data_IF_437555361042
#
_entry.id   IF_437555361042
#
_cell.length_a   1.000
_cell.length_b   1.000
_cell.length_c   1.000
_cell.angle_alpha   90.00
_cell.angle_beta   90.00
_cell.angle_gamma   90.00
#
_symmetry.space_group_name_H-M   'P 1'
#
loop_
_entity.id
_entity.type
_entity.pdbx_description
1 polymer ?
#
# COMPACT_ATOMS: atom_id res chain seq x y z
N UNK A 1 -26.98 36.16 42.74
CA UNK A 1 -25.62 36.54 42.58
C UNK A 1 -25.47 34.76 41.51
N UNK A 2 -25.33 34.78 40.50
CA UNK A 2 -25.73 34.01 39.01
C UNK A 2 -24.44 33.97 38.81
N UNK A 3 -23.86 32.45 38.71
CA UNK A 3 -22.66 31.89 38.53
C UNK A 3 -22.92 31.95 37.26
N UNK A 4 -21.97 31.89 36.68
CA UNK A 4 -21.84 32.39 35.26
C UNK A 4 -21.69 30.85 34.91
N UNK A 5 -22.38 30.56 33.59
CA UNK A 5 -22.29 29.13 32.95
C UNK A 5 -21.58 29.16 31.73
N UNK A 6 -20.59 28.86 31.75
CA UNK A 6 -19.68 28.69 30.78
C UNK A 6 -20.25 27.76 29.22
N UNK A 7 -20.42 27.92 28.42
CA UNK A 7 -20.96 27.58 27.12
C UNK A 7 -19.67 26.60 26.13
N UNK A 8 -19.74 25.24 26.40
CA UNK A 8 -18.43 24.29 26.52
C UNK A 8 -18.24 24.44 24.03
N UNK A 9 -18.05 24.72 23.83
CA UNK A 9 -17.04 24.39 22.40
C UNK A 9 -16.28 23.61 22.28
N UNK A 10 -16.31 22.11 21.73
CA UNK A 10 -15.51 21.21 21.27
C UNK A 10 -14.43 20.88 19.99
N UNK A 11 -13.84 21.84 19.97
CA UNK A 11 -12.37 21.60 19.29
C UNK A 11 -12.12 20.26 19.30
N UNK A 12 -12.64 19.35 17.90
CA UNK A 12 -12.26 18.25 17.44
C UNK A 12 -10.92 18.38 16.92
N UNK A 13 -9.46 18.22 17.56
CA UNK A 13 -8.03 18.12 16.90
C UNK A 13 -8.01 16.96 16.28
N UNK A 14 -8.13 16.39 14.97
CA UNK A 14 -8.17 15.04 14.56
C UNK A 14 -6.23 14.81 14.70
N UNK A 15 -6.07 13.79 15.59
CA UNK A 15 -4.60 13.49 15.78
C UNK A 15 -3.76 12.99 14.92
N UNK A 16 -2.29 14.05 14.53
CA UNK A 16 -2.03 14.17 13.48
C UNK A 16 -1.45 12.74 12.69
N UNK A 17 -1.46 12.06 13.97
CA UNK A 17 -0.32 10.47 13.53
C UNK A 17 -1.59 9.84 12.91
N UNK A 18 -2.67 10.01 12.87
CA UNK A 18 -3.73 9.42 11.89
C UNK A 18 -3.79 10.00 10.83
N UNK A 19 -3.33 11.99 10.63
CA UNK A 19 -2.92 11.96 9.15
C UNK A 19 -1.23 11.01 8.49
N UNK A 20 -0.72 11.00 9.21
CA UNK A 20 0.26 10.20 8.83
C UNK A 20 0.28 9.02 8.27
N UNK A 21 0.02 8.03 8.99
CA UNK A 21 -1.14 7.16 8.66
C UNK A 21 -1.73 7.15 6.96
N UNK A 22 -2.72 7.75 6.87
CA UNK A 22 -2.97 8.19 5.76
C UNK A 22 -2.28 8.32 4.35
N UNK A 23 -1.44 9.41 4.65
CA UNK A 23 -0.19 9.38 4.26
C UNK A 23 1.01 8.27 3.80
N UNK A 24 1.44 7.80 4.11
CA UNK A 24 2.12 6.38 4.43
C UNK A 24 1.57 5.42 3.98
N UNK A 25 0.04 5.10 4.04
CA UNK A 25 -0.77 3.76 2.79
C UNK A 25 -0.76 4.85 1.61
N UNK A 26 -1.19 6.17 1.10
CA UNK A 26 -0.90 6.57 -0.09
C UNK A 26 0.91 6.20 -0.65
N UNK A 27 1.48 6.26 0.20
CA UNK A 27 3.13 5.76 -0.58
C UNK A 27 3.06 4.52 -0.79
N UNK A 28 2.19 3.81 0.06
CA UNK A 28 2.33 2.43 -0.76
C UNK A 28 1.94 1.91 -1.49
N UNK A 29 0.64 2.47 -2.12
CA UNK A 29 -0.17 2.35 -3.36
C UNK A 29 0.40 3.09 -4.25
N UNK A 30 1.03 4.50 -4.13
CA UNK A 30 2.12 4.51 -5.17
C UNK A 30 3.30 3.62 -5.76
N UNK A 31 4.16 3.17 -4.72
CA UNK A 31 4.96 1.62 -4.93
C UNK A 31 4.45 0.56 -5.06
N UNK A 32 3.08 0.32 -4.90
CA UNK A 32 2.10 -1.15 -5.50
C UNK A 32 1.57 -0.62 -7.30
N UNK A 33 1.89 0.84 -7.23
CA UNK A 33 1.33 0.71 -8.60
C UNK A 33 2.53 0.74 -9.72
N UNK A 34 3.86 1.57 -9.06
CA UNK A 34 5.21 1.50 -9.81
C UNK A 34 6.00 0.22 -10.10
N UNK A 35 5.65 -1.12 -9.12
CA UNK A 35 5.80 -2.22 -9.07
C UNK A 35 4.89 -3.12 -10.12
N UNK A 36 3.79 -3.01 -9.61
CA UNK A 36 3.16 -3.58 -10.84
C UNK A 36 3.24 -2.93 -12.36
N UNK A 37 3.62 -2.00 -12.89
CA UNK A 37 3.80 -1.52 -13.73
C UNK A 37 5.18 -2.06 -14.53
N UNK A 38 5.62 -2.69 -13.78
CA UNK A 38 7.78 -2.68 -13.88
C UNK A 38 7.57 -4.03 -14.56
N UNK A 39 8.68 -4.14 -15.44
CA UNK A 39 8.85 -5.72 -15.47
C UNK A 39 10.04 -6.13 -14.89
N UNK A 40 10.68 -5.32 -14.41
CA UNK A 40 11.77 -5.71 -13.89
C UNK A 40 11.64 -6.34 -11.97
N UNK A 41 10.75 -7.30 -11.77
CA UNK A 41 11.02 -7.87 -10.29
C UNK A 41 12.19 -9.14 -10.81
N UNK A 42 11.89 -10.07 -11.66
CA UNK A 42 12.81 -11.20 -11.95
C UNK A 42 14.32 -11.00 -12.90
N UNK A 43 14.62 -11.30 -13.34
CA UNK A 43 15.95 -11.60 -14.20
C UNK A 43 16.96 -12.84 -14.00
N UNK A 44 16.61 -13.51 -15.13
CA UNK A 44 17.15 -14.55 -15.72
C UNK A 44 18.14 -14.36 -17.12
N UNK A 45 18.75 -15.52 -17.64
CA UNK A 45 19.14 -15.59 -18.25
C UNK A 45 18.38 -14.54 -20.14
N UNK A 46 17.18 -14.84 -20.04
CA UNK A 46 16.47 -14.50 -21.07
C UNK A 46 15.68 -13.87 -21.10
N UNK A 47 15.84 -12.71 -19.91
CA UNK A 47 14.88 -11.73 -19.96
C UNK A 47 14.54 -11.26 -18.83
N UNK A 48 13.48 -10.03 -18.37
CA UNK A 48 13.32 -9.30 -17.14
C UNK A 48 11.73 -9.79 -16.93
N UNK A 49 11.07 -10.53 -16.02
CA UNK A 49 9.46 -10.62 -15.78
C UNK A 49 9.48 -9.99 -14.79
N UNK A 50 8.50 -9.30 -14.72
CA UNK A 50 7.52 -9.00 -13.86
C UNK A 50 5.95 -9.45 -13.80
N UNK A 51 5.21 -9.00 -12.85
CA UNK A 51 3.62 -9.43 -12.39
C UNK A 51 2.95 -8.96 -13.76
N UNK A 52 2.54 -8.06 -14.66
CA UNK A 52 1.90 -7.73 -15.76
C UNK A 52 2.41 -8.36 -16.83
N UNK A 53 3.74 -7.50 -17.62
CA UNK A 53 4.76 -7.58 -18.86
C UNK A 53 6.12 -8.76 -18.18
N UNK A 54 6.21 -9.15 -19.56
CA UNK A 54 7.30 -9.87 -19.46
C UNK A 54 8.18 -9.44 -20.87
N UNK A 55 9.62 -9.38 -20.66
CA UNK A 55 10.50 -8.50 -21.91
C UNK A 55 11.94 -9.59 -22.06
N UNK A 56 11.07 -10.29 -22.98
CA UNK A 56 12.43 -11.38 -23.77
C UNK A 56 12.96 -10.72 -24.19
N UNK A 57 14.49 -11.25 -24.50
CA UNK A 57 15.41 -11.15 -25.70
C UNK A 57 15.42 -12.18 -26.61
N UNK A 58 15.25 -12.31 -27.47
CA UNK A 58 14.89 -13.09 -28.24
C UNK A 58 16.17 -12.76 -29.93
N UNK A 59 16.70 -13.61 -30.31
CA UNK A 59 17.59 -13.70 -31.26
C UNK A 59 17.40 -13.63 -32.68
N UNK A 60 16.71 -13.26 -33.16
CA UNK A 60 16.22 -13.03 -34.80
C UNK A 60 17.50 -13.21 -35.36
N UNK A 61 17.19 -14.33 -36.33
CA UNK A 61 17.67 -14.95 -37.39
C UNK A 61 17.54 -14.21 -38.97
N UNK A 62 17.91 -13.31 -39.35
CA UNK A 62 17.50 -12.36 -40.15
C UNK A 62 18.45 -13.17 -41.89
N UNK A 63 17.83 -13.97 -42.46
CA UNK A 63 18.03 -14.86 -43.02
C UNK A 63 19.30 -14.33 -44.04
N UNK A 64 19.69 -13.51 -44.21
CA UNK A 64 20.14 -12.45 -45.58
C UNK A 64 21.19 -11.51 -44.80
N UNK A 65 21.88 -11.65 -43.92
CA UNK A 65 22.74 -11.09 -43.16
C UNK A 65 23.47 -11.59 -41.63
N UNK A 66 24.80 -12.06 -42.05
CA UNK A 66 25.82 -11.94 -40.55
C UNK A 66 25.49 -11.26 -39.66
N UNK A 67 24.53 -10.40 -39.26
CA UNK A 67 24.55 -9.56 -38.24
C UNK A 67 23.21 -9.99 -37.54
N UNK A 68 23.47 -10.57 -35.84
CA UNK A 68 21.99 -11.13 -35.39
C UNK A 68 22.03 -9.98 -34.70
N UNK A 69 20.87 -9.16 -34.18
CA UNK A 69 20.00 -8.32 -33.97
C UNK A 69 19.76 -8.76 -32.78
N UNK A 70 19.64 -8.46 -31.35
CA UNK A 70 18.63 -9.01 -30.07
C UNK A 70 17.85 -7.71 -30.23
N UNK A 71 16.77 -8.30 -30.53
CA UNK A 71 15.27 -7.56 -29.92
C UNK A 71 14.98 -7.78 -28.78
N UNK A 72 14.71 -6.93 -27.90
CA UNK A 72 13.97 -7.00 -26.78
C UNK A 72 12.51 -6.89 -26.76
N UNK A 73 11.55 -8.09 -26.94
CA UNK A 73 10.22 -7.85 -27.04
C UNK A 73 9.39 -8.18 -25.50
N UNK A 74 8.76 -7.07 -25.35
CA UNK A 74 7.68 -7.20 -23.99
C UNK A 74 6.36 -7.43 -24.79
N UNK A 75 5.97 -8.41 -23.73
CA UNK A 75 4.56 -9.35 -23.73
C UNK A 75 3.86 -9.21 -22.72
N UNK A 76 2.55 -8.77 -22.78
CA UNK A 76 1.51 -8.71 -21.43
C UNK A 76 1.00 -10.20 -21.17
N UNK A 77 1.30 -10.71 -20.26
CA UNK A 77 0.68 -11.93 -19.58
C UNK A 77 1.00 -13.40 -20.57
N UNK A 78 1.26 -13.01 -21.94
CA UNK A 78 0.83 -14.45 -23.11
C UNK A 78 2.14 -15.40 -22.63
N UNK A 79 3.65 -14.81 -22.18
CA UNK A 79 4.83 -15.63 -22.41
C UNK A 79 4.81 -16.84 -20.95
N UNK A 80 3.84 -16.34 -19.85
CA UNK A 80 4.35 -17.07 -18.61
C UNK A 80 3.77 -18.68 -18.55
N UNK A 81 2.67 -19.16 -19.52
CA UNK A 81 2.45 -20.01 -19.79
C UNK A 81 3.70 -21.20 -20.67
N UNK A 82 4.38 -20.56 -21.29
CA UNK A 82 5.47 -21.14 -21.85
C UNK A 82 6.59 -22.09 -20.76
N UNK A 83 6.68 -21.03 -19.79
CA UNK A 83 7.45 -21.09 -19.00
C UNK A 83 7.63 -22.24 -17.81
N UNK A 84 6.11 -21.90 -17.46
CA UNK A 84 6.10 -22.80 -16.42
C UNK A 84 5.93 -21.63 -15.04
N UNK A 85 5.95 -20.63 -15.46
CA UNK A 85 5.51 -19.45 -14.46
C UNK A 85 4.73 -19.09 -13.84
N UNK A 86 3.55 -19.90 -13.63
CA UNK A 86 2.47 -19.65 -13.27
C UNK A 86 2.05 -18.94 -11.84
N UNK A 87 3.10 -18.94 -10.94
CA UNK A 87 3.52 -18.01 -9.99
C UNK A 87 3.62 -16.62 -9.92
N UNK A 88 3.88 -15.89 -11.08
CA UNK A 88 3.38 -14.38 -11.96
C UNK A 88 2.39 -13.92 -11.49
N UNK A 89 1.39 -14.49 -12.34
CA UNK A 89 0.20 -14.02 -12.12
C UNK A 89 -0.47 -13.95 -11.18
N UNK A 90 -0.31 -15.22 -9.95
CA UNK A 90 -1.01 -14.99 -8.82
C UNK A 90 -0.11 -14.22 -8.15
N UNK A 91 1.33 -13.78 -8.05
CA UNK A 91 1.44 -12.43 -7.46
C UNK A 91 0.86 -11.65 -7.76
N UNK A 92 0.74 -11.09 -8.80
CA UNK A 92 0.20 -10.05 -9.68
C UNK A 92 -1.07 -9.60 -9.23
N UNK A 93 -2.18 -10.97 -9.01
CA UNK A 93 -3.20 -11.37 -8.34
C UNK A 93 -3.29 -10.70 -6.75
N UNK A 94 -2.61 -11.12 -6.20
CA UNK A 94 -2.34 -10.32 -4.78
C UNK A 94 -1.75 -8.91 -4.81
N UNK A 95 -1.00 -8.33 -5.69
CA UNK A 95 -0.88 -7.13 -5.48
C UNK A 95 -1.52 -6.49 -6.01
N UNK A 96 -2.44 -6.63 -7.00
CA UNK A 96 -3.87 -5.90 -7.05
C UNK A 96 -4.51 -5.59 -6.30
N UNK A 97 -4.91 -6.95 -5.30
CA UNK A 97 -5.65 -6.86 -4.24
C UNK A 97 -5.23 -6.49 -3.28
N UNK A 98 -3.84 -6.73 -2.54
CA UNK A 98 -3.24 -5.33 -2.28
C UNK A 98 -3.84 -3.54 -1.83
N UNK A 99 -3.48 -3.63 -3.88
CA UNK A 99 -3.74 -2.13 -3.90
C UNK A 99 -5.07 -1.69 -3.39
N UNK A 100 -6.50 -2.42 -4.09
CA UNK A 100 -7.57 -2.33 -3.75
C UNK A 100 -7.72 -2.00 -2.60
N UNK A 101 -7.51 -3.18 -1.46
CA UNK A 101 -7.72 -3.29 -0.31
C UNK A 101 -7.39 -1.65 0.42
N UNK A 102 -5.98 -1.12 -0.02
CA UNK A 102 -5.49 -0.12 0.86
C UNK A 102 -6.17 1.10 0.29
N UNK A 103 -6.50 1.36 -1.40
CA UNK A 103 -7.72 2.28 -1.11
C UNK A 103 -8.69 2.44 -0.43
N UNK A 104 -9.64 0.86 -0.30
CA UNK A 104 -10.52 0.68 0.67
C UNK A 104 -10.13 1.61 1.72
N UNK A 105 -9.17 1.44 2.22
CA UNK A 105 -8.84 1.36 3.76
C UNK A 105 -8.96 2.66 3.96
N UNK A 106 -7.94 3.67 3.15
CA UNK A 106 -8.07 4.92 2.81
C UNK A 106 -9.34 5.48 2.98
N UNK A 107 -10.44 5.29 2.02
CA UNK A 107 -11.64 5.73 1.96
C UNK A 107 -12.28 5.83 3.42
N UNK A 108 -12.25 4.54 4.17
CA UNK A 108 -12.69 4.09 5.10
C UNK A 108 -12.26 4.89 6.84
N UNK A 109 -10.54 5.22 6.14
CA UNK A 109 -9.83 5.94 7.14
C UNK A 109 -9.79 7.27 6.71
N UNK A 110 -10.57 7.99 5.73
CA UNK A 110 -11.11 9.30 5.65
C UNK A 110 -12.49 9.48 6.31
N UNK A 111 -13.51 8.78 6.09
CA UNK A 111 -14.24 8.81 6.33
C UNK A 111 -15.20 8.84 8.28
N UNK A 112 -14.10 8.03 8.14
CA UNK A 112 -13.70 8.44 9.98
C UNK A 112 -13.94 9.70 10.64
N UNK A 113 -12.80 10.09 9.56
CA UNK A 113 -12.85 12.00 10.54
C UNK A 113 -13.95 13.17 9.82
N UNK A 114 -14.71 12.39 9.01
CA UNK A 114 -15.72 13.01 8.82
C UNK A 114 -16.93 12.54 9.76
N UNK A 115 -16.90 11.52 10.70
CA UNK A 115 -18.10 11.40 11.30
C UNK A 115 -17.72 11.88 12.46
N UNK A 116 -18.93 12.58 12.84
CA UNK A 116 -18.91 13.43 14.54
C UNK A 116 -19.21 12.25 15.46
N UNK A 117 -19.57 11.38 15.43
CA UNK A 117 -20.25 9.93 16.73
C UNK A 117 -18.72 9.77 16.53
N UNK A 118 -18.83 9.71 18.16
CA UNK A 118 -17.49 8.84 18.71
C UNK A 118 -17.40 7.56 18.26
N UNK A 119 -18.40 6.88 18.47
CA UNK A 119 -18.47 5.21 18.40
C UNK A 119 -18.53 4.92 17.11
N UNK A 120 -19.07 5.32 16.03
CA UNK A 120 -18.81 5.12 14.79
C UNK A 120 -17.53 5.40 14.46
N UNK A 121 -16.75 6.56 14.33
CA UNK A 121 -15.47 6.55 14.38
C UNK A 121 -14.39 5.76 14.64
N UNK A 122 -14.95 4.85 15.83
CA UNK A 122 -14.32 4.27 16.48
C UNK A 122 -14.03 2.84 16.00
N UNK A 123 -15.54 2.23 15.31
CA UNK A 123 -15.95 1.09 14.20
C UNK A 123 -14.83 1.36 13.12
N UNK A 124 -15.11 2.78 12.22
CA UNK A 124 -14.44 2.76 11.01
C UNK A 124 -13.29 2.81 11.32
N UNK A 125 -12.20 3.31 12.44
CA UNK A 125 -11.05 3.08 12.29
C UNK A 125 -10.54 1.32 13.25
N UNK A 126 -11.48 0.31 13.52
CA UNK A 126 -11.03 -0.80 13.55
C UNK A 126 -11.35 -1.37 12.38
N UNK A 127 -12.45 -0.78 11.68
CA UNK A 127 -12.29 -1.40 10.03
C UNK A 127 -10.97 -1.34 9.83
N UNK A 128 -10.60 0.06 9.57
CA UNK A 128 -8.73 0.38 8.55
C UNK A 128 -7.54 -0.63 9.45
N UNK A 129 -7.72 -1.07 10.57
CA UNK A 129 -6.76 -1.55 10.95
C UNK A 129 -6.55 -3.18 10.72
N UNK A 130 -7.97 -3.36 10.49
CA UNK A 130 -8.12 -5.12 10.10
C UNK A 130 -8.14 -5.20 8.41
N UNK A 131 -7.94 -3.90 7.83
CA UNK A 131 -7.86 -4.57 6.33
C UNK A 131 -6.30 -3.72 6.12
N UNK A 132 -5.62 -3.10 6.98
CA UNK A 132 -4.11 -3.53 7.11
C UNK A 132 -3.51 -4.13 7.07
N UNK A 133 -4.21 -4.93 8.38
CA UNK A 133 -3.68 -6.37 8.64
C UNK A 133 -3.38 -7.43 7.28
N UNK A 134 -4.81 -7.20 7.06
CA UNK A 134 -4.76 -8.22 5.78
C UNK A 134 -4.16 -7.96 4.76
N UNK A 135 -3.45 -6.63 4.23
CA UNK A 135 -2.77 -5.88 3.54
C UNK A 135 -1.34 -6.10 3.44
N UNK A 136 -0.91 -6.11 4.72
CA UNK A 136 0.59 -6.45 5.45
C UNK A 136 0.80 -8.17 4.86
N UNK A 137 -0.52 -9.07 5.32
CA UNK A 137 -0.57 -10.56 5.13
C UNK A 137 -0.12 -10.75 4.00
N UNK A 138 -0.86 -10.22 2.78
CA UNK A 138 -0.94 -10.72 1.32
C UNK A 138 0.58 -9.79 1.17
N UNK A 139 1.02 -8.86 1.43
CA UNK A 139 2.27 -8.61 0.92
C UNK A 139 3.45 -9.15 1.75
N UNK A 140 3.56 -9.55 2.50
CA UNK A 140 4.13 -10.20 3.20
C UNK A 140 4.20 -11.98 2.77
N UNK A 141 3.00 -12.52 2.18
CA UNK A 141 2.91 -13.62 1.42
C UNK A 141 3.80 -13.42 0.03
N UNK A 142 3.62 -12.65 -0.61
CA UNK A 142 4.51 -12.37 -2.28
C UNK A 142 5.79 -12.02 -1.69
N UNK A 143 6.50 -11.47 -0.71
CA UNK A 143 7.79 -11.57 -0.31
C UNK A 143 8.41 -12.73 -0.13
N UNK A 144 8.10 -13.25 0.65
CA UNK A 144 8.46 -14.73 1.08
C UNK A 144 8.34 -15.56 -0.22
N UNK A 145 6.99 -15.82 -0.91
CA UNK A 145 6.41 -16.39 -1.75
C UNK A 145 7.76 -16.43 -2.74
N UNK A 146 7.94 -15.07 -3.57
CA UNK A 146 8.78 -15.39 -4.44
C UNK A 146 10.17 -15.74 -4.64
N UNK A 147 10.96 -15.63 -3.48
CA UNK A 147 12.25 -16.34 -3.48
C UNK A 147 11.94 -18.01 -3.51
N UNK A 148 10.92 -18.32 -2.44
CA UNK A 148 11.11 -19.94 -2.10
C UNK A 148 10.52 -20.60 -3.60
N UNK A 149 10.16 -20.12 -4.27
CA UNK A 149 9.84 -20.66 -5.34
C UNK A 149 10.61 -21.26 -6.31
N UNK A 150 11.54 -20.21 -7.06
CA UNK A 150 12.78 -20.50 -7.62
C UNK A 150 13.98 -21.13 -7.02
N UNK A 151 13.62 -22.24 -6.33
CA UNK A 151 14.76 -22.89 -5.79
C UNK A 151 15.91 -23.93 -6.91
N UNK A 152 15.14 -23.61 -8.22
CA UNK A 152 16.39 -24.43 -8.76
C UNK A 152 16.60 -23.88 -10.40
N UNK A 153 16.32 -22.91 -10.72
CA UNK A 153 17.10 -21.88 -11.36
C UNK A 153 17.89 -20.33 -11.17
N UNK A 154 18.93 -19.71 -11.92
CA UNK A 154 19.89 -18.81 -11.84
C UNK A 154 18.88 -18.27 -11.93
N UNK A 155 18.72 -16.94 -11.05
CA UNK A 155 17.22 -15.91 -11.26
C UNK A 155 17.95 -14.62 -9.84
N UNK A 156 17.88 -13.30 -10.90
CA UNK A 156 18.58 -12.42 -9.86
C UNK A 156 17.29 -11.56 -9.54
N UNK A 157 17.18 -10.85 -8.16
CA UNK A 157 15.98 -10.34 -7.64
C UNK A 157 16.38 -8.64 -8.14
N UNK A 158 15.57 -8.12 -8.94
CA UNK A 158 15.62 -6.41 -9.24
C UNK A 158 14.99 -5.63 -8.29
N UNK A 159 15.24 -4.08 -9.08
CA UNK A 159 14.94 -3.41 -8.11
C UNK A 159 13.07 -3.30 -7.90
N UNK A 160 12.31 -3.57 -8.69
CA UNK A 160 11.12 -3.29 -8.33
C UNK A 160 10.55 -4.57 -7.29
N UNK A 161 11.37 -5.66 -7.07
CA UNK A 161 11.08 -6.39 -5.89
C UNK A 161 11.44 -5.59 -4.64
N UNK A 162 12.50 -5.08 -4.66
CA UNK A 162 12.68 -4.03 -3.19
C UNK A 162 11.91 -2.82 -3.46
N UNK A 163 11.16 -2.35 -4.56
CA UNK A 163 10.02 -1.50 -3.84
C UNK A 163 9.14 -1.87 -3.34
N UNK A 164 8.50 -3.18 -3.50
CA UNK A 164 7.61 -3.67 -3.25
C UNK A 164 7.85 -4.27 -1.93
N UNK A 165 9.13 -4.64 -0.95
CA UNK A 165 9.54 -4.37 0.20
C UNK A 165 9.18 -3.13 0.58
N UNK A 166 9.85 -2.19 0.08
CA UNK A 166 9.68 -0.52 0.94
C UNK A 166 8.15 -0.08 0.66
N UNK A 167 7.01 -1.02 -0.15
CA UNK A 167 5.98 -0.58 0.15
C UNK A 167 4.93 -0.76 1.75
N UNK A 168 5.87 -2.42 2.00
CA UNK A 168 5.21 -3.24 2.49
C UNK A 168 5.75 -2.99 4.45
N UNK A 169 6.93 -2.48 4.60
CA UNK A 169 7.71 -1.51 5.71
C UNK A 169 6.75 -0.19 5.54
N UNK A 170 6.21 0.49 4.80
CA UNK A 170 5.21 1.64 4.85
C UNK A 170 4.03 0.85 5.17
N UNK A 171 3.00 -0.09 4.85
CA UNK A 171 2.13 -0.46 5.86
C UNK A 171 2.24 -1.36 7.01
N UNK A 172 3.31 -1.33 7.35
CA UNK A 172 3.70 -2.36 8.56
C UNK A 172 3.95 -0.90 9.73
N UNK A 173 4.55 -0.07 9.61
CA UNK A 173 4.08 1.11 10.59
C UNK A 173 3.61 1.63 10.20
N UNK A 174 2.34 1.58 9.58
CA UNK A 174 0.99 2.57 9.47
C UNK A 174 0.10 1.26 10.10
N UNK A 175 0.37 -0.07 10.25
CA UNK A 175 -0.83 -0.98 11.06
C UNK A 175 0.24 -0.68 12.60
N UNK A 176 1.30 -0.97 12.40
CA UNK A 176 1.80 -0.48 13.82
C UNK A 176 1.09 0.52 14.69
N UNK A 177 1.35 2.02 13.92
CA UNK A 177 1.24 2.84 14.37
C UNK A 177 -0.53 3.15 14.68
N UNK A 178 -1.63 2.80 13.44
CA UNK A 178 -2.44 2.27 13.98
C UNK A 178 -2.81 1.64 15.43
N UNK A 179 -2.55 0.93 15.81
CA UNK A 179 -3.06 -0.43 16.77
C UNK A 179 -2.98 0.47 18.10
N UNK A 180 -1.44 1.03 17.88
CA UNK A 180 -0.81 2.09 19.01
C UNK A 180 -1.92 3.10 19.62
N UNK A 181 -2.35 3.68 18.14
CA UNK A 181 -3.44 4.94 18.37
C UNK A 181 -4.53 4.84 18.77
N UNK A 182 -5.32 3.31 18.28
CA UNK A 182 -6.40 2.79 18.67
C UNK A 182 -6.95 3.31 20.18
N UNK A 183 -6.79 3.32 21.22
CA UNK A 183 -7.35 3.74 22.75
C UNK A 183 -6.10 5.21 22.56
N UNK A 184 -5.37 5.86 22.32
CA UNK A 184 -5.15 6.92 22.55
C UNK A 184 -6.34 8.52 21.80
N UNK A 185 -7.47 8.94 22.44
CA UNK A 185 -8.28 9.75 22.42
C UNK A 185 -8.27 10.30 21.45
N UNK A 186 -8.68 11.40 20.58
CA UNK A 186 -8.49 12.68 20.27
C UNK A 186 -9.00 13.61 21.10
N UNK A 187 -7.49 14.46 21.62
CA UNK A 187 -7.53 14.93 22.71
C UNK A 187 -8.49 16.11 22.52
N UNK A 188 -9.57 16.00 23.59
CA UNK A 188 -10.65 16.69 24.04
C UNK A 188 -10.45 18.27 24.78
N UNK A 189 -9.75 18.92 23.86
CA UNK A 189 -9.63 20.07 24.68
C UNK A 189 -11.21 20.97 24.69
N UNK A 190 -11.27 21.03 26.10
CA UNK A 190 -12.44 22.15 26.57
C UNK A 190 -11.97 23.41 27.36
N UNK A 191 -12.15 24.84 26.53
CA UNK A 191 -11.76 25.46 27.49
C UNK A 191 -13.28 26.07 27.81
N UNK A 192 -12.92 26.96 29.00
CA UNK A 192 -14.36 27.59 29.50
C UNK A 192 -13.94 28.70 30.17
N UNK A 193 -13.94 30.03 29.22
CA UNK A 193 -14.11 31.05 29.38
C UNK A 193 -15.55 31.86 29.35
N UNK A 194 -15.84 32.39 30.27
CA UNK A 194 -16.90 33.72 30.71
C UNK A 194 -16.34 34.85 30.61
N UNK A 195 -16.87 35.53 29.52
CA UNK A 195 -16.70 37.09 29.93
C UNK A 195 -17.96 37.29 30.38
N UNK A 196 -17.48 37.70 31.64
CA UNK A 196 -18.51 38.56 32.58
C UNK A 196 -18.76 39.95 31.89
N UNK A 197 -19.81 40.26 31.24
CA UNK A 197 -20.16 41.16 31.26
C UNK A 197 -19.09 43.01 31.77
N UNK A 198 -18.94 43.70 29.91
CA UNK A 198 -19.18 44.80 30.43
C UNK A 198 -20.22 45.79 29.94
N UNK A 199 -20.66 46.39 31.09
CA UNK A 199 -22.41 47.12 31.51
C UNK A 199 -23.22 47.38 30.42
N UNK A 200 -24.15 47.07 30.45
CA UNK A 200 -25.09 48.55 30.70
C UNK A 200 -25.56 48.84 28.82
#
# INVERSE_FOLDING_TARGET
>A
MYAPRAKFERIYIVSPVKVAIIFLMVLHCLFLLIALLTSFWIQTKFGHYGPLYSCENRLHWKTTSRLSSITTECQFVRSFHRLNLLWMPITALFIILSFIITLISILIATLSFIKNSFTIRRRYWLFTILLLLIVFLLDSFVIIFIPLSHHQQIYYLQWAYGIHCGATLFISVSLITAILTHNTDDIQYIEAIEESSIDK
#
